data_IF_171948212055
#
_entry.id   IF_171948212055
#
_cell.length_a   1.000
_cell.length_b   1.000
_cell.length_c   1.000
_cell.angle_alpha   90.00
_cell.angle_beta   90.00
_cell.angle_gamma   90.00
#
_symmetry.space_group_name_H-M   'P 1'
#
loop_
_entity.id
_entity.type
_entity.pdbx_description
1 polymer ?
#
# COMPACT_ATOMS: atom_id res chain seq x y z
N UNK A 1 11.10 -14.70 23.09
CA UNK A 1 9.98 -13.40 23.95
C UNK A 1 10.24 -12.40 22.53
N UNK A 2 9.37 -13.02 21.27
CA UNK A 2 8.83 -11.95 20.48
C UNK A 2 8.12 -10.69 20.82
N UNK A 3 8.95 -9.39 20.78
CA UNK A 3 8.34 -8.23 20.97
C UNK A 3 7.22 -8.15 20.00
N UNK A 4 5.67 -7.65 20.35
CA UNK A 4 4.55 -7.36 19.65
C UNK A 4 5.56 -6.33 18.40
N UNK A 5 4.97 -6.66 16.80
CA UNK A 5 5.80 -5.98 16.04
C UNK A 5 4.82 -4.64 15.95
N UNK A 6 5.98 -3.17 16.42
CA UNK A 6 5.09 -2.25 16.11
C UNK A 6 5.37 -2.11 14.80
N UNK A 7 4.44 -0.45 14.76
CA UNK A 7 4.41 -0.24 13.18
C UNK A 7 5.59 0.16 12.31
N UNK A 8 6.28 0.72 12.93
CA UNK A 8 8.12 1.13 12.49
C UNK A 8 8.83 -0.18 11.85
N UNK A 9 8.80 -1.36 12.63
CA UNK A 9 9.26 -2.37 12.40
C UNK A 9 8.12 -2.88 11.13
N UNK A 10 7.00 -3.24 11.23
CA UNK A 10 6.19 -2.98 9.99
C UNK A 10 6.73 -2.53 8.48
N UNK A 11 6.32 -1.17 8.85
CA UNK A 11 7.16 -0.13 7.88
C UNK A 11 8.45 -0.47 7.27
N UNK A 12 9.67 -0.70 8.48
CA UNK A 12 11.11 -1.00 7.44
C UNK A 12 10.81 -2.31 6.85
N UNK A 13 10.33 -3.31 7.70
CA UNK A 13 10.16 -4.89 6.67
C UNK A 13 9.50 -5.13 5.28
N UNK A 14 9.01 -3.81 5.19
CA UNK A 14 7.43 -4.26 3.98
C UNK A 14 7.91 -3.03 2.97
N UNK A 15 8.28 -2.06 3.60
CA UNK A 15 8.64 -0.86 2.56
C UNK A 15 9.26 -1.23 0.94
N UNK A 16 9.87 -1.23 0.97
CA UNK A 16 10.80 -1.92 -0.28
C UNK A 16 10.23 -2.96 -1.20
N UNK A 17 9.43 -4.32 -0.68
CA UNK A 17 8.98 -5.66 -1.03
C UNK A 17 7.35 -4.73 -1.47
N UNK A 18 6.37 -3.79 -0.82
CA UNK A 18 5.01 -3.41 -1.47
C UNK A 18 5.64 -2.20 -2.41
N UNK A 19 6.71 -1.17 -2.38
CA UNK A 19 7.21 -0.71 -3.38
C UNK A 19 7.28 -1.13 -5.18
N UNK A 20 7.91 -2.28 -4.82
CA UNK A 20 8.39 -3.18 -5.68
C UNK A 20 6.87 -3.50 -6.31
N UNK A 21 6.09 -4.14 -5.42
CA UNK A 21 4.44 -4.56 -5.99
C UNK A 21 3.86 -3.77 -6.73
N UNK A 22 3.65 -2.54 -5.89
CA UNK A 22 2.87 -1.56 -6.11
C UNK A 22 3.43 -0.81 -7.53
N UNK A 23 4.96 -0.53 -7.87
CA UNK A 23 5.48 -0.37 -9.29
C UNK A 23 5.14 -1.12 -10.49
N UNK A 24 5.15 -2.59 -10.30
CA UNK A 24 4.87 -3.56 -11.06
C UNK A 24 3.33 -3.21 -11.58
N UNK A 25 2.27 -3.04 -10.52
CA UNK A 25 0.87 -2.43 -10.57
C UNK A 25 0.81 -0.94 -11.54
N UNK A 26 1.43 -0.41 -11.16
CA UNK A 26 1.30 1.14 -11.70
C UNK A 26 1.75 1.32 -13.23
N UNK A 27 3.09 0.76 -13.26
CA UNK A 27 4.38 1.06 -14.19
C UNK A 27 4.73 2.29 -14.21
N UNK A 28 4.74 2.72 -12.94
CA UNK A 28 5.16 4.40 -12.77
C UNK A 28 5.47 4.68 -11.70
N UNK A 29 6.80 5.10 -11.48
CA UNK A 29 7.20 5.35 -10.05
C UNK A 29 6.77 6.26 -9.04
N UNK A 30 6.20 7.59 -9.77
CA UNK A 30 5.85 8.38 -9.15
C UNK A 30 4.49 7.74 -8.16
N UNK A 31 3.52 6.99 -9.12
CA UNK A 31 2.25 6.37 -8.94
C UNK A 31 2.49 6.10 -7.88
N UNK A 32 3.57 4.70 -8.32
CA UNK A 32 4.01 3.49 -6.73
C UNK A 32 4.43 4.38 -5.32
N UNK A 33 4.77 5.11 -5.50
CA UNK A 33 5.44 6.53 -4.02
C UNK A 33 4.23 6.80 -3.41
N UNK A 34 3.04 7.37 -4.73
CA UNK A 34 2.33 8.05 -4.03
C UNK A 34 1.22 6.40 -3.36
N UNK A 35 0.69 5.69 -4.15
CA UNK A 35 -0.01 4.77 -4.03
C UNK A 35 0.95 3.85 -2.08
N UNK A 36 2.33 3.66 -2.47
CA UNK A 36 2.61 3.17 -1.08
C UNK A 36 2.81 3.92 0.13
N UNK A 37 2.51 5.32 -0.06
CA UNK A 37 2.41 6.59 1.00
C UNK A 37 1.28 6.40 1.38
N UNK A 38 -0.29 6.01 0.82
CA UNK A 38 -1.33 6.08 1.00
C UNK A 38 -1.53 4.67 1.54
N UNK A 39 -1.02 3.44 1.02
CA UNK A 39 -0.85 2.48 1.63
C UNK A 39 -0.79 2.28 3.38
N UNK A 40 0.32 3.01 3.40
CA UNK A 40 1.45 3.08 4.54
C UNK A 40 0.32 4.27 5.66
N UNK A 41 -0.15 4.91 5.28
CA UNK A 41 -0.92 5.89 5.93
C UNK A 41 -2.19 5.33 6.25
N UNK A 42 -3.04 4.35 5.53
CA UNK A 42 -4.25 3.70 5.99
C UNK A 42 -3.71 2.32 6.62
N UNK A 43 -2.68 1.65 6.27
CA UNK A 43 -1.97 0.54 7.80
C UNK A 43 -1.89 1.37 9.09
N UNK A 44 -1.39 2.71 9.26
CA UNK A 44 -0.88 3.24 10.45
C UNK A 44 -2.59 3.84 10.87
N UNK A 45 -3.36 4.07 10.67
CA UNK A 45 -4.58 4.02 10.83
C UNK A 45 -5.64 2.86 11.23
N UNK A 46 -5.33 1.69 10.71
CA UNK A 46 -5.81 0.59 10.91
C UNK A 46 -5.09 -0.34 11.99
N UNK A 47 -3.68 0.00 12.10
CA UNK A 47 -2.65 -0.96 13.21
C UNK A 47 -3.14 -0.94 14.59
N UNK A 48 -3.81 -0.53 15.24
CA UNK A 48 -4.16 -0.31 16.34
C UNK A 48 -4.98 -1.60 16.57
N UNK A 49 -5.91 -1.68 15.75
CA UNK A 49 -6.97 -3.32 16.02
C UNK A 49 -6.46 -4.21 14.98
N UNK A 50 -5.49 -4.64 14.65
CA UNK A 50 -5.07 -5.40 13.56
C UNK A 50 -4.56 -6.27 14.73
N UNK A 51 -5.10 -7.23 14.91
CA UNK A 51 -4.20 -8.76 15.85
C UNK A 51 -3.28 -8.94 15.88
N UNK A 52 -2.35 -9.10 16.78
CA UNK A 52 -1.27 -8.80 17.01
C UNK A 52 -0.83 -10.96 16.62
N UNK A 53 -1.58 -11.58 16.17
CA UNK A 53 -1.91 -13.12 15.40
C UNK A 53 -1.72 -12.47 14.04
N UNK A 54 -2.23 -12.13 13.43
CA UNK A 54 -2.79 -11.75 11.84
C UNK A 54 -1.17 -11.89 11.54
N UNK A 55 -1.32 -12.80 10.46
CA UNK A 55 -0.39 -12.26 8.85
C UNK A 55 -0.12 -10.98 8.48
N UNK A 56 0.78 -10.22 9.14
CA UNK A 56 1.09 -8.47 8.94
C UNK A 56 1.17 -8.27 7.64
N UNK A 57 2.20 -9.27 6.87
CA UNK A 57 2.40 -9.36 5.41
C UNK A 57 0.89 -8.73 4.57
N UNK A 58 0.09 -10.35 4.24
CA UNK A 58 -0.81 -10.58 3.82
C UNK A 58 -1.69 -9.13 3.58
N UNK A 59 -1.79 -9.04 5.10
CA UNK A 59 -2.29 -7.72 5.18
C UNK A 59 -1.76 -6.35 4.82
N UNK A 60 -0.69 -5.73 5.04
CA UNK A 60 -0.71 -4.28 4.15
C UNK A 60 -0.65 -5.22 2.85
N UNK A 61 0.08 -5.86 1.77
CA UNK A 61 -0.56 -6.10 0.41
C UNK A 61 -1.62 -5.71 0.37
N UNK A 62 -3.10 -6.59 1.36
CA UNK A 62 -4.61 -6.11 0.72
C UNK A 62 -4.53 -4.74 0.85
N UNK A 63 -4.09 -3.92 1.78
CA UNK A 63 -3.98 -2.51 1.80
C UNK A 63 -3.96 -1.62 0.25
N UNK A 64 -1.93 -2.49 0.06
CA UNK A 64 -1.44 -1.68 -0.87
C UNK A 64 -2.51 -2.33 -2.71
N UNK A 65 -2.70 -3.04 -2.47
CA UNK A 65 -3.71 -3.69 -3.73
C UNK A 65 -4.90 -2.60 -4.08
N UNK A 66 -5.59 -2.54 -2.85
CA UNK A 66 -6.73 -1.67 -2.72
C UNK A 66 -6.49 -0.30 -3.18
N UNK A 67 -5.46 0.24 -2.48
CA UNK A 67 -5.15 1.25 -2.97
C UNK A 67 -4.90 1.94 -4.71
N UNK A 68 -3.94 0.87 -4.82
CA UNK A 68 -3.55 0.72 -6.41
C UNK A 68 -4.67 0.72 -7.28
N UNK A 69 -5.69 -0.22 -6.82
CA UNK A 69 -7.05 -0.70 -7.53
C UNK A 69 -7.67 0.86 -8.05
N UNK A 70 -7.52 1.34 -6.55
CA UNK A 70 -8.29 3.08 -6.77
C UNK A 70 -7.99 3.84 -7.37
N UNK A 71 -6.09 3.75 -7.24
CA UNK A 71 -5.57 4.57 -7.98
C UNK A 71 -5.59 4.72 -9.43
N UNK A 72 -5.35 3.64 -10.27
CA UNK A 72 -5.40 3.35 -11.41
C UNK A 72 -6.97 3.20 -12.22
N UNK A 73 -7.94 3.26 -11.30
CA UNK A 73 -9.90 3.52 -11.50
C UNK A 73 -9.84 5.02 -11.97
N UNK A 74 -8.97 5.99 -10.95
CA UNK A 74 -8.84 7.75 -11.39
C UNK A 74 -8.13 7.61 -12.22
N UNK A 75 -6.87 7.24 -12.29
CA UNK A 75 -6.06 7.98 -13.78
C UNK A 75 -7.01 7.01 -15.15
N UNK A 76 -7.69 6.20 -15.18
CA UNK A 76 -8.61 5.60 -16.33
C UNK A 76 -9.17 6.88 -16.43
N UNK A 77 -9.98 6.70 -15.49
CA UNK A 77 -11.44 8.37 -15.72
C UNK A 77 -10.27 9.25 -16.14
N UNK A 78 -9.27 9.82 -15.54
CA UNK A 78 -8.89 10.95 -16.25
C UNK A 78 -8.22 11.29 -17.74
N UNK A 79 -7.70 10.27 -18.03
CA UNK A 79 -7.27 9.93 -19.58
C UNK A 79 -8.69 10.07 -20.28
N UNK A 80 -9.46 9.20 -19.48
CA UNK A 80 -10.81 9.31 -20.98
C UNK A 80 -11.41 10.26 -20.44
N UNK A 81 -11.59 11.66 -19.89
CA UNK A 81 -12.16 12.70 -19.68
C UNK A 81 -11.37 13.50 -20.82
N UNK A 82 -9.87 13.89 -20.81
CA UNK A 82 -8.84 14.46 -21.44
C UNK A 82 -8.54 13.51 -23.00
N UNK A 83 -9.40 13.19 -23.82
CA UNK A 83 -9.47 12.29 -24.57
C UNK A 83 -9.63 13.78 -25.34
N UNK A 84 -8.92 14.03 -27.14
CA UNK A 84 -9.63 15.06 -27.54
C UNK A 84 -11.00 14.48 -28.68
#
# INVERSE_FOLDING_TARGET
MTLPMDFESLVEKHSAEIFGYLWRLTRDEADAQDCLQDAFLRAYRAFDRLDSRANHRAWIYRIATNVALTHLKRRARDSARNAP
#
